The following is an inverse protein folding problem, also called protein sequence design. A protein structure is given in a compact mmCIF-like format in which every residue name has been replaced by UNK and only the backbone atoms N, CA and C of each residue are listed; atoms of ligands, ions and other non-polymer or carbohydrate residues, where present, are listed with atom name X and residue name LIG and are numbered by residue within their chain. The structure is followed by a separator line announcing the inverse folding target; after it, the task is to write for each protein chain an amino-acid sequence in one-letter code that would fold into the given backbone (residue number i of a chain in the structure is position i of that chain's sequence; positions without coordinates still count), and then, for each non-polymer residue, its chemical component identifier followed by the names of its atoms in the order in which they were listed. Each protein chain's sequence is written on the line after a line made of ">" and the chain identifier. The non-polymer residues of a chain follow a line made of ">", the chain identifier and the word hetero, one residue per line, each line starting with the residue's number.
data_IF_853639527606
#
_entry.id   IF_853639527606
#
_cell.length_a   1.000
_cell.length_b   1.000
_cell.length_c   1.000
_cell.angle_alpha   90.00
_cell.angle_beta   90.00
_cell.angle_gamma   90.00
#
_symmetry.space_group_name_H-M   'P 1'
#
loop_
_entity.id
_entity.type
_entity.pdbx_description
1 polymer ?
#
# COMPACT_ATOMS: atom_id res chain seq x y z
N UNK A 1 -31.44 -18.93 -40.30
CA UNK A 1 -31.85 -18.25 -39.21
C UNK A 1 -29.73 -18.28 -39.16
N UNK A 2 -29.39 -16.91 -38.71
CA UNK A 2 -27.82 -16.28 -39.21
C UNK A 2 -27.53 -16.49 -37.63
N UNK A 3 -26.27 -17.81 -37.42
CA UNK A 3 -26.03 -17.81 -36.15
C UNK A 3 -25.19 -16.61 -36.09
N UNK A 4 -25.89 -15.70 -34.64
CA UNK A 4 -24.97 -14.41 -34.40
C UNK A 4 -24.04 -14.77 -34.09
N UNK A 5 -22.51 -14.27 -34.16
CA UNK A 5 -20.98 -14.66 -33.49
C UNK A 5 -21.30 -13.66 -32.68
N UNK A 6 -21.52 -14.06 -31.39
CA UNK A 6 -21.27 -13.07 -30.59
C UNK A 6 -19.87 -13.75 -29.91
N UNK A 7 -18.72 -13.22 -30.27
CA UNK A 7 -17.50 -13.26 -29.90
C UNK A 7 -17.08 -11.56 -29.24
N UNK A 8 -17.66 -11.78 -28.20
CA UNK A 8 -17.45 -10.34 -27.30
C UNK A 8 -15.81 -10.89 -27.31
N UNK A 9 -15.14 -9.97 -27.85
CA UNK A 9 -13.89 -9.75 -28.27
C UNK A 9 -13.47 -9.65 -26.55
N UNK A 10 -13.20 -11.14 -25.72
CA UNK A 10 -12.17 -10.60 -24.52
C UNK A 10 -11.46 -9.58 -24.32
N UNK A 11 -11.48 -8.40 -23.87
CA UNK A 11 -10.88 -6.99 -23.19
C UNK A 11 -9.40 -7.15 -22.71
N UNK A 12 -8.39 -6.93 -23.23
CA UNK A 12 -6.66 -7.40 -23.31
C UNK A 12 -6.47 -6.53 -23.15
N UNK A 13 -5.94 -6.07 -21.87
CA UNK A 13 -5.12 -5.02 -21.30
C UNK A 13 -3.45 -5.42 -21.43
N UNK A 14 -2.24 -5.33 -21.66
CA UNK A 14 -1.06 -5.22 -21.46
C UNK A 14 -0.09 -4.10 -20.98
N UNK A 15 0.58 -4.25 -19.68
CA UNK A 15 1.39 -3.68 -19.23
C UNK A 15 2.48 -4.25 -18.78
N UNK A 16 3.41 -3.21 -18.34
CA UNK A 16 4.57 -3.90 -17.69
C UNK A 16 4.38 -4.95 -16.17
N UNK A 17 3.89 -3.66 -15.13
CA UNK A 17 3.43 -4.63 -13.34
C UNK A 17 1.95 -4.74 -13.96
N UNK A 18 1.52 -5.42 -13.04
CA UNK A 18 0.02 -5.50 -12.92
C UNK A 18 0.29 -5.54 -10.91
N UNK A 19 -0.56 -4.80 -10.40
CA UNK A 19 -0.49 -4.77 -8.62
C UNK A 19 -2.41 -4.43 -8.60
N UNK A 20 -2.45 -5.85 -8.06
CA UNK A 20 -3.40 -5.89 -7.73
C UNK A 20 -3.97 -6.04 -6.40
N UNK A 21 -4.97 -4.80 -5.88
CA UNK A 21 -5.06 -3.84 -4.54
C UNK A 21 -4.57 -2.38 -4.81
N UNK A 22 -5.24 -1.64 -4.11
CA UNK A 22 -4.98 -0.02 -4.20
C UNK A 22 -4.89 0.34 -2.74
N UNK A 23 -4.19 -0.32 -1.87
CA UNK A 23 -4.24 0.27 -0.57
C UNK A 23 -2.65 0.59 -0.29
N UNK A 24 -2.17 0.88 0.87
CA UNK A 24 -1.22 1.97 1.21
C UNK A 24 0.56 1.16 0.25
N UNK A 25 -0.06 -0.32 0.20
CA UNK A 25 1.17 -1.18 -0.65
C UNK A 25 0.96 -1.02 -2.11
N UNK A 26 0.28 -1.63 -2.28
CA UNK A 26 0.15 -1.30 -3.92
C UNK A 26 0.14 0.04 -4.50
N UNK A 27 -0.40 1.09 -3.85
CA UNK A 27 -0.48 2.23 -4.04
C UNK A 27 1.02 3.09 -3.81
N UNK A 28 2.09 2.89 -3.09
CA UNK A 28 3.69 3.27 -3.13
C UNK A 28 4.35 2.73 -4.15
N UNK A 29 4.17 1.17 -3.80
CA UNK A 29 4.59 0.48 -5.08
C UNK A 29 4.64 0.99 -6.15
N UNK A 30 3.33 1.43 -6.77
CA UNK A 30 3.16 1.82 -8.00
C UNK A 30 3.85 3.09 -8.15
N UNK A 31 4.10 3.81 -7.26
CA UNK A 31 4.52 5.56 -6.90
C UNK A 31 6.32 5.42 -6.90
N UNK A 32 6.78 4.23 -6.69
CA UNK A 32 7.99 4.07 -6.65
C UNK A 32 8.48 3.44 -7.86
N UNK A 33 8.34 2.23 -8.73
CA UNK A 33 7.95 2.25 -10.44
C UNK A 33 8.81 3.05 -10.84
N UNK A 34 9.47 2.65 -11.32
CA UNK A 34 10.22 4.01 -12.66
C UNK A 34 9.72 4.37 -13.29
N UNK A 35 9.06 5.49 -13.71
CA UNK A 35 7.95 6.29 -14.95
C UNK A 35 7.98 5.50 -16.40
N UNK A 36 8.81 4.60 -16.97
CA UNK A 36 9.12 4.50 -18.20
C UNK A 36 8.24 3.01 -18.04
N UNK A 37 7.89 2.15 -16.90
CA UNK A 37 7.03 1.65 -17.02
C UNK A 37 5.70 1.67 -17.26
N UNK A 38 4.67 0.79 -17.28
CA UNK A 38 3.25 0.89 -17.73
C UNK A 38 2.66 -0.12 -16.98
N UNK A 39 2.03 0.47 -15.58
CA UNK A 39 1.43 -0.27 -14.09
C UNK A 39 0.24 -0.36 -14.83
N UNK A 40 -0.92 -1.49 -14.64
CA UNK A 40 -2.06 -1.34 -14.12
C UNK A 40 -2.61 -1.60 -12.86
N UNK A 41 -3.12 -0.45 -11.88
CA UNK A 41 -3.54 -0.57 -10.52
C UNK A 41 -4.82 -1.28 -10.77
N UNK A 42 -5.30 -2.21 -9.88
CA UNK A 42 -6.81 -2.81 -9.40
C UNK A 42 -7.56 -2.30 -8.48
N UNK A 43 -8.40 -1.93 -8.29
CA UNK A 43 -8.80 -2.17 -6.97
C UNK A 43 -10.46 -2.66 -7.41
N UNK A 44 -11.03 -3.39 -6.18
CA UNK A 44 -12.04 -4.13 -6.36
C UNK A 44 -13.75 -3.15 -5.93
N UNK A 45 -13.23 -2.25 -5.64
CA UNK A 45 -14.16 -1.39 -5.29
C UNK A 45 -13.59 0.21 -5.82
N UNK A 46 -14.19 1.05 -4.84
CA UNK A 46 -13.38 2.46 -4.89
C UNK A 46 -12.33 2.63 -4.37
N UNK A 47 -11.48 3.81 -4.53
CA UNK A 47 -9.94 3.70 -4.07
C UNK A 47 -10.21 3.82 -2.65
N UNK A 48 -10.98 4.50 -1.92
CA UNK A 48 -11.48 4.67 -0.41
C UNK A 48 -11.95 3.61 0.58
N UNK A 49 -11.97 2.55 -0.11
CA UNK A 49 -12.80 1.45 0.83
C UNK A 49 -11.88 0.44 1.27
N UNK A 50 -10.82 0.67 0.84
CA UNK A 50 -9.79 -0.48 1.52
C UNK A 50 -9.35 -0.35 3.45
N UNK A 51 -8.54 -1.43 3.86
CA UNK A 51 -8.30 -1.26 5.50
C UNK A 51 -7.25 -0.31 5.41
N UNK A 52 -6.36 0.13 4.50
CA UNK A 52 -5.83 1.38 4.93
C UNK A 52 -6.34 2.87 4.97
N UNK A 53 -7.17 2.69 4.43
CA UNK A 53 -8.19 4.12 4.27
C UNK A 53 -9.02 4.40 6.40
N UNK A 54 -8.95 3.27 6.20
CA UNK A 54 -9.93 3.34 7.59
C UNK A 54 -8.97 2.93 9.23
N UNK A 55 -7.28 3.03 8.88
CA UNK A 55 -6.30 3.13 10.32
C UNK A 55 -6.74 4.16 10.94
N UNK A 56 -6.81 4.20 12.33
CA UNK A 56 -7.14 5.39 13.51
C UNK A 56 -5.58 5.59 13.62
N UNK A 57 -4.81 4.29 14.60
CA UNK A 57 -3.77 4.84 15.07
C UNK A 57 -2.36 5.62 14.94
N UNK A 58 -1.98 5.07 13.93
CA UNK A 58 -0.59 5.52 13.33
C UNK A 58 0.39 4.46 12.70
N UNK A 59 1.47 4.96 12.15
CA UNK A 59 2.45 4.33 11.69
C UNK A 59 4.01 4.43 12.68
N UNK A 60 4.63 2.77 13.13
CA UNK A 60 5.61 2.79 13.89
C UNK A 60 6.61 3.25 13.17
N UNK A 61 7.61 4.22 13.53
CA UNK A 61 8.93 4.72 13.18
C UNK A 61 9.81 5.07 14.07
N UNK A 62 11.36 4.49 14.17
CA UNK A 62 12.47 5.39 15.16
C UNK A 62 12.52 6.85 14.54
N UNK A 63 11.91 7.79 15.15
CA UNK A 63 11.92 8.94 14.29
C UNK A 63 12.67 9.91 15.72
N UNK A 64 13.01 10.16 16.75
CA UNK A 64 13.50 10.83 18.19
C UNK A 64 15.00 10.17 18.23
N UNK A 65 16.03 10.77 18.62
CA UNK A 65 16.96 10.18 19.35
C UNK A 65 16.60 9.81 20.72
N UNK A 66 15.68 9.63 21.11
CA UNK A 66 15.55 9.06 22.60
C UNK A 66 14.99 7.26 22.58
N UNK A 67 14.82 6.93 20.88
CA UNK A 67 14.71 5.96 21.02
C UNK A 67 15.81 5.36 19.50
N UNK A 68 15.31 4.34 19.66
CA UNK A 68 16.59 3.40 18.93
C UNK A 68 16.12 2.28 18.06
N UNK A 69 16.53 1.89 16.93
CA UNK A 69 15.98 0.84 16.04
C UNK A 69 16.52 -0.89 16.41
N UNK A 70 17.23 -0.90 17.56
CA UNK A 70 17.24 -2.09 18.45
C UNK A 70 15.76 -2.34 19.59
N UNK A 71 15.88 -1.10 20.21
CA UNK A 71 14.33 -1.24 21.00
C UNK A 71 13.23 -1.48 20.16
N UNK A 72 13.30 -0.65 18.93
CA UNK A 72 11.77 -0.97 18.35
C UNK A 72 11.83 -3.01 17.95
N UNK A 73 13.00 -3.47 17.41
CA UNK A 73 13.39 -4.89 17.06
C UNK A 73 12.73 -5.55 18.27
N UNK A 74 13.24 -5.15 19.31
CA UNK A 74 12.98 -5.80 20.50
C UNK A 74 11.72 -5.95 20.99
N UNK A 75 11.36 -4.88 20.84
CA UNK A 75 9.82 -4.58 21.42
C UNK A 75 8.44 -5.43 19.98
N UNK A 76 9.40 -5.68 19.00
CA UNK A 76 8.35 -6.38 17.83
C UNK A 76 8.84 -8.13 18.19
N UNK A 77 9.86 -8.61 18.10
CA UNK A 77 10.07 -9.80 18.04
C UNK A 77 9.37 -10.51 19.92
N UNK A 78 9.62 -9.42 20.47
CA UNK A 78 8.94 -10.05 21.91
C UNK A 78 7.56 -9.88 21.79
N UNK A 79 6.65 -8.93 21.57
CA UNK A 79 5.36 -9.62 20.58
C UNK A 79 4.86 -10.33 19.95
N UNK A 80 5.54 -10.66 18.86
CA UNK A 80 5.38 -11.61 17.64
C UNK A 80 5.98 -13.27 18.81
N UNK A 81 5.97 -13.56 19.85
CA UNK A 81 5.73 -14.53 20.65
C UNK A 81 6.87 -15.91 19.67
N UNK A 82 7.95 -15.49 20.09
CA UNK A 82 9.42 -16.28 18.62
C UNK A 82 8.91 -16.78 17.74
N UNK A 83 7.99 -16.32 17.09
CA UNK A 83 7.06 -16.77 15.61
C UNK A 83 7.91 -15.57 15.01
N UNK A 84 8.72 -14.62 15.00
CA UNK A 84 8.88 -13.17 13.96
C UNK A 84 10.47 -13.91 13.69
N UNK A 85 10.47 -13.76 12.27
CA UNK A 85 11.67 -13.80 11.46
C UNK A 85 12.38 -12.60 11.49
N UNK A 86 13.23 -12.38 12.29
CA UNK A 86 14.49 -11.70 12.85
C UNK A 86 15.01 -11.02 11.61
N UNK A 87 15.59 -11.29 10.67
CA UNK A 87 15.71 -10.45 9.76
C UNK A 87 14.81 -9.86 8.60
N UNK A 88 13.65 -10.40 8.86
CA UNK A 88 12.24 -9.21 8.37
C UNK A 88 12.04 -8.28 8.72
N UNK A 89 11.92 -8.51 10.43
CA UNK A 89 11.58 -7.66 11.44
C UNK A 89 12.71 -6.54 11.69
N UNK A 90 13.94 -6.84 11.42
CA UNK A 90 15.48 -5.84 11.48
C UNK A 90 15.28 -4.61 9.92
N UNK A 91 14.94 -5.89 8.77
CA UNK A 91 14.93 -4.97 7.53
C UNK A 91 13.73 -4.10 7.88
N UNK A 92 12.53 -4.19 8.00
CA UNK A 92 11.27 -2.90 8.60
C UNK A 92 11.45 -2.33 9.02
N UNK A 93 12.00 -2.38 10.28
CA UNK A 93 12.29 -1.30 11.48
C UNK A 93 13.29 -0.58 10.92
N UNK A 94 14.30 -0.44 10.32
CA UNK A 94 15.68 -0.02 9.96
C UNK A 94 14.92 0.68 8.68
N UNK A 95 14.11 0.52 8.11
CA UNK A 95 13.99 1.48 6.79
C UNK A 95 12.49 1.95 7.37
N UNK A 96 11.97 2.05 8.27
CA UNK A 96 10.71 2.72 8.88
C UNK A 96 10.96 4.29 8.90
N UNK A 97 11.70 4.89 9.15
CA UNK A 97 12.42 6.31 8.95
C UNK A 97 12.07 6.87 7.36
N UNK A 98 13.43 6.30 6.49
CA UNK A 98 13.02 6.57 5.47
C UNK A 98 11.43 6.43 4.51
N UNK A 99 10.93 5.46 5.14
CA UNK A 99 9.02 5.46 4.54
C UNK A 99 8.48 6.53 5.02
N UNK A 100 8.79 7.13 6.65
CA UNK A 100 7.81 8.34 6.58
C UNK A 100 8.48 9.67 5.87
N UNK A 101 10.14 9.73 5.78
CA UNK A 101 10.24 10.79 5.29
C UNK A 101 9.75 10.43 3.36
N UNK A 102 9.56 9.44 3.03
CA UNK A 102 8.56 9.55 1.85
C UNK A 102 7.79 10.45 1.60
N UNK A 103 6.80 9.22 2.57
CA UNK A 103 5.35 10.19 2.90
C UNK A 103 5.42 11.59 3.06
N UNK A 104 5.98 12.11 4.03
CA UNK A 104 6.00 13.71 3.80
C UNK A 104 6.54 14.27 2.71
N UNK A 105 7.34 13.95 1.68
CA UNK A 105 7.66 14.17 0.39
C UNK A 105 6.34 14.15 -0.07
N UNK A 106 5.94 13.10 -0.55
CA UNK A 106 4.30 12.89 -0.76
C UNK A 106 3.43 13.99 -0.61
N UNK A 107 3.46 14.74 0.49
CA UNK A 107 2.19 15.61 1.03
C UNK A 107 1.49 15.16 2.06
N UNK A 108 2.22 14.01 2.96
CA UNK A 108 1.58 13.52 4.14
C UNK A 108 1.84 14.28 5.18
N UNK A 109 0.75 14.67 5.71
CA UNK A 109 0.47 15.97 7.04
C UNK A 109 0.68 15.03 8.16
N UNK A 110 1.42 14.79 9.06
CA UNK A 110 1.76 14.26 10.52
C UNK A 110 1.48 15.27 11.41
N UNK A 111 0.85 15.02 12.31
CA UNK A 111 0.99 16.41 13.36
C UNK A 111 2.31 16.31 13.92
N UNK A 112 2.59 17.66 14.26
CA UNK A 112 3.58 18.09 14.97
C UNK A 112 3.50 18.41 16.23
N UNK A 113 4.19 18.62 17.16
CA UNK A 113 4.64 19.21 18.50
C UNK A 113 4.07 20.66 18.71
N UNK A 114 3.58 20.81 19.43
CA UNK A 114 2.81 22.11 19.59
C UNK A 114 3.14 22.54 21.24
N UNK A 115 3.96 22.28 21.73
CA UNK A 115 4.42 21.85 23.46
C UNK A 115 5.80 22.95 23.01
N UNK A 116 6.65 23.28 22.23
CA UNK A 116 8.33 23.35 22.14
C UNK A 116 8.51 24.67 23.02
N UNK A 117 9.34 24.69 23.59
CA UNK A 117 10.17 25.76 24.56
C UNK A 117 11.58 26.41 23.78
N UNK A 118 12.12 25.85 22.60
CA UNK A 118 13.21 26.29 22.21
C UNK A 118 12.93 25.84 20.79
N UNK A 119 13.86 26.57 20.09
CA UNK A 119 14.25 27.09 18.29
C UNK A 119 14.77 25.37 17.77
N UNK A 120 13.98 24.64 18.13
CA UNK A 120 15.02 23.61 17.47
C UNK A 120 14.12 23.12 15.99
N UNK A 121 13.19 23.51 15.67
CA UNK A 121 12.43 23.39 14.55
C UNK A 121 11.08 22.76 14.43
N UNK A 122 10.55 21.97 13.49
CA UNK A 122 9.32 21.11 13.67
C UNK A 122 9.77 19.79 14.56
N UNK A 123 8.85 19.33 14.77
CA UNK A 123 9.06 17.94 15.47
C UNK A 123 7.42 17.15 15.12
N UNK A 124 8.08 15.96 14.74
CA UNK A 124 6.81 15.40 14.83
C UNK A 124 6.03 14.61 16.73
N UNK A 125 4.46 15.05 16.83
CA UNK A 125 3.82 14.05 17.60
C UNK A 125 3.94 12.70 17.85
N UNK A 126 4.44 12.42 18.75
CA UNK A 126 4.59 10.98 18.55
C UNK A 126 3.94 10.11 19.78
N UNK A 127 2.64 9.14 19.64
CA UNK A 127 1.88 8.54 20.55
C UNK A 127 2.83 7.33 20.56
N UNK A 128 2.08 6.45 21.76
CA UNK A 128 2.90 4.70 22.75
C UNK A 128 1.80 3.56 22.54
N UNK A 129 1.69 3.27 21.46
CA UNK A 129 0.63 1.80 21.97
C UNK A 129 1.20 0.65 22.08
N UNK A 130 0.22 -0.37 22.17
CA UNK A 130 0.71 -1.75 23.21
C UNK A 130 2.04 -2.59 22.69
N UNK A 131 2.71 -2.97 23.05
CA UNK A 131 4.20 -3.58 23.10
C UNK A 131 4.74 -2.91 22.79
N UNK A 132 5.02 -1.27 22.53
CA UNK A 132 6.08 -0.38 22.74
C UNK A 132 6.35 0.14 24.15
N UNK A 133 8.08 -0.01 23.73
CA UNK A 133 8.81 0.44 24.94
C UNK A 133 8.89 2.53 24.90
N UNK A 134 8.38 2.52 23.96
CA UNK A 134 8.99 4.24 23.34
C UNK A 134 7.92 4.85 22.63
N UNK A 135 7.89 6.14 22.87
CA UNK A 135 6.87 6.49 22.08
C UNK A 135 7.66 6.87 20.22
N UNK A 136 6.79 6.11 19.47
CA UNK A 136 7.41 5.95 18.34
C UNK A 136 6.08 5.82 16.82
N UNK A 137 4.90 6.18 17.39
CA UNK A 137 3.91 5.83 16.57
C UNK A 137 3.39 7.92 15.87
N UNK A 138 3.62 7.30 14.68
CA UNK A 138 3.21 8.88 13.86
C UNK A 138 2.26 8.70 13.37
N UNK A 139 1.15 9.77 13.61
CA UNK A 139 -0.11 9.99 13.13
C UNK A 139 -0.36 11.02 12.93
N UNK A 140 -1.79 11.44 12.09
CA UNK A 140 -2.82 12.58 11.47
C UNK A 140 -3.75 12.16 12.13
N UNK A 141 -3.65 13.15 13.34
CA UNK A 141 -4.70 13.55 14.20
C UNK A 141 -5.68 11.88 15.17
N UNK A 142 -6.40 11.57 14.58
CA UNK A 142 -6.96 10.23 14.66
C UNK A 142 -7.52 9.63 13.20
N UNK A 143 -6.80 10.31 12.24
CA UNK A 143 -6.93 9.40 10.82
C UNK A 143 -6.28 9.11 9.82
N UNK A 144 -4.97 8.63 10.62
CA UNK A 144 -3.55 8.64 10.01
C UNK A 144 -3.82 7.69 8.35
N UNK A 145 -4.73 6.86 8.63
CA UNK A 145 -4.83 6.17 7.68
C UNK A 145 -5.51 6.66 6.29
N UNK A 146 -6.39 7.49 6.65
CA UNK A 146 -7.45 8.59 5.82
C UNK A 146 -5.97 9.37 4.87
N UNK A 147 -5.11 10.46 5.95
CA UNK A 147 -4.47 11.54 5.30
C UNK A 147 -3.61 10.25 4.25
N UNK A 148 -3.09 9.37 4.55
CA UNK A 148 -2.45 8.75 4.14
C UNK A 148 -2.28 8.86 2.57
N UNK A 149 -3.81 7.52 2.59
CA UNK A 149 -4.87 7.16 1.07
C UNK A 149 -4.82 7.94 0.64
N UNK A 150 -5.63 9.47 0.93
CA UNK A 150 -5.81 10.32 0.09
C UNK A 150 -4.66 11.14 -0.73
N UNK A 151 -3.83 11.24 0.06
CA UNK A 151 -2.41 12.07 -0.67
C UNK A 151 -1.73 10.54 -2.20
N UNK A 152 -1.84 9.17 -1.38
CA UNK A 152 -1.14 8.22 -2.47
C UNK A 152 -1.94 8.26 -3.38
N UNK A 153 -3.20 8.27 -3.42
CA UNK A 153 -4.57 8.07 -4.06
C UNK A 153 -3.97 9.56 -5.80
N UNK A 154 -3.88 10.63 -4.75
CA UNK A 154 -4.11 11.67 -5.83
C UNK A 154 -2.62 11.83 -6.86
N UNK A 155 -1.58 11.39 -6.18
CA UNK A 155 -0.02 10.99 -6.50
C UNK A 155 -0.04 10.17 -7.69
N UNK A 156 -1.04 8.76 -7.86
CA UNK A 156 -1.07 7.78 -8.29
C UNK A 156 -2.09 8.46 -9.61
N UNK A 157 -3.36 8.81 -9.32
CA UNK A 157 -4.30 9.64 -10.58
C UNK A 157 -3.45 10.78 -11.14
N UNK A 158 -2.38 11.59 -10.84
CA UNK A 158 -1.81 12.20 -11.65
C UNK A 158 -0.24 11.65 -12.11
N UNK A 159 -0.43 10.39 -11.87
CA UNK A 159 1.07 9.75 -12.99
C UNK A 159 0.29 9.24 -14.33
N UNK A 160 1.24 9.48 -15.30
CA UNK A 160 0.95 9.06 -16.52
C UNK A 160 0.78 8.00 -16.74
N UNK A 161 1.58 7.24 -16.37
CA UNK A 161 2.46 5.77 -16.25
C UNK A 161 1.54 4.29 -15.64
N UNK A 162 0.76 5.36 -14.59
CA UNK A 162 -0.17 4.83 -13.84
C UNK A 162 -1.70 4.27 -14.24
N UNK A 163 -2.21 3.18 -14.83
CA UNK A 163 -3.75 3.28 -15.42
C UNK A 163 -4.26 2.47 -14.09
N UNK A 164 -5.33 3.52 -13.61
CA UNK A 164 -6.34 2.45 -12.34
C UNK A 164 -7.63 2.13 -12.81
N UNK A 165 -7.85 0.49 -12.31
CA UNK A 165 -9.43 0.40 -12.81
C UNK A 165 -10.01 -0.11 -11.25
N UNK A 166 -11.25 0.73 -11.41
CA UNK A 166 -11.93 0.46 -10.12
C UNK A 166 -13.06 -0.72 -10.37
N UNK A 167 -13.91 -1.30 -9.56
CA UNK A 167 -14.49 -2.35 -9.51
C UNK A 167 -14.29 -3.34 -10.05
N UNK A 168 -12.43 -3.88 -10.09
CA UNK A 168 -12.37 -5.28 -10.97
C UNK A 168 -11.94 -5.76 -10.00
N UNK A 169 -12.36 -7.04 -9.80
CA UNK A 169 -12.31 -8.15 -9.19
C UNK A 169 -11.23 -9.32 -10.06
N UNK A 170 -9.84 -9.61 -9.54
CA UNK A 170 -9.22 -10.58 -9.99
C UNK A 170 -9.57 -11.50 -9.18
N UNK A 171 -9.85 -12.94 -10.74
CA UNK A 171 -10.93 -14.34 -10.20
C UNK A 171 -9.16 -15.05 -10.20
N UNK A 172 -8.51 -15.40 -11.25
CA UNK A 172 -7.19 -16.36 -11.29
C UNK A 172 -6.14 -15.45 -11.98
N UNK A 173 -4.93 -15.99 -11.62
CA UNK A 173 -3.88 -15.28 -11.76
C UNK A 173 -3.33 -16.85 -13.61
N UNK A 174 -2.69 -16.10 -14.00
CA UNK A 174 -2.60 -16.81 -15.29
C UNK A 174 -1.12 -17.26 -15.08
N UNK A 175 -0.81 -18.55 -14.92
CA UNK A 175 0.61 -19.17 -14.72
C UNK A 175 0.84 -20.22 -15.98
N UNK A 176 2.01 -19.76 -16.23
CA UNK A 176 1.94 -20.34 -17.47
C UNK A 176 4.21 -21.02 -17.11
N UNK A 177 4.70 -22.29 -17.05
CA UNK A 177 6.15 -22.38 -17.33
C UNK A 177 6.36 -21.83 -15.73
N UNK A 178 6.05 -22.20 -14.40
CA UNK A 178 6.16 -21.64 -13.54
C UNK A 178 6.21 -19.78 -13.16
N UNK A 179 6.07 -19.28 -13.96
CA UNK A 179 5.97 -17.67 -14.23
C UNK A 179 4.35 -17.13 -14.16
N UNK A 180 4.22 -16.19 -13.27
CA UNK A 180 3.39 -15.79 -13.54
C UNK A 180 2.96 -14.50 -14.73
N UNK A 181 1.91 -15.01 -15.95
CA UNK A 181 1.46 -14.04 -16.91
C UNK A 181 0.93 -12.65 -17.12
N UNK A 182 -0.16 -12.72 -15.69
CA UNK A 182 -1.51 -12.06 -15.72
C UNK A 182 -2.27 -12.36 -15.12
N UNK A 183 -3.48 -11.83 -14.74
CA UNK A 183 -4.78 -12.25 -14.38
C UNK A 183 -6.29 -12.33 -15.31
N UNK A 184 -6.95 -13.20 -15.03
CA UNK A 184 -8.44 -12.87 -15.62
C UNK A 184 -9.40 -12.16 -14.16
N UNK A 185 -9.74 -10.79 -14.60
CA UNK A 185 -10.46 -10.03 -14.02
C UNK A 185 -11.67 -9.38 -14.27
N UNK A 186 -12.35 -10.21 -13.59
CA UNK A 186 -13.86 -9.65 -13.67
C UNK A 186 -14.11 -8.08 -13.29
N UNK A 187 -14.48 -7.72 -14.08
CA UNK A 187 -15.43 -6.34 -14.38
C UNK A 187 -16.70 -6.18 -13.76
N UNK A 188 -16.85 -5.60 -12.69
CA UNK A 188 -18.14 -6.02 -12.07
C UNK A 188 -19.40 -4.65 -12.33
N UNK A 189 -18.86 -4.07 -13.43
CA UNK A 189 -19.66 -2.98 -14.16
C UNK A 189 -20.80 -3.26 -15.33
N UNK A 190 -19.41 -4.49 -16.08
CA UNK A 190 -19.86 -5.19 -16.74
C UNK A 190 -19.91 -6.37 -16.86
N UNK A 191 -20.05 -6.82 -15.82
CA UNK A 191 -20.34 -8.58 -15.97
C UNK A 191 -19.03 -9.44 -16.76
N UNK A 192 -18.03 -8.76 -17.49
CA UNK A 192 -17.30 -9.49 -18.04
C UNK A 192 -15.80 -9.86 -17.81
N UNK A 193 -15.15 -10.96 -17.95
CA UNK A 193 -14.00 -11.01 -17.53
C UNK A 193 -13.03 -10.81 -18.88
N UNK A 194 -12.00 -9.49 -18.54
CA UNK A 194 -10.87 -9.43 -18.90
C UNK A 194 -9.54 -9.52 -18.53
N UNK A 195 -9.04 -9.63 -19.65
CA UNK A 195 -7.30 -10.42 -19.93
C UNK A 195 -6.37 -9.48 -19.06
N UNK A 196 -5.95 -8.96 -18.16
CA UNK A 196 -4.44 -8.87 -18.09
C UNK A 196 -3.15 -9.17 -18.17
N UNK A 197 -2.66 -8.66 -18.66
CA UNK A 197 -1.14 -9.63 -18.90
C UNK A 197 0.13 -8.63 -18.14
N UNK A 198 1.10 -9.51 -17.85
CA UNK A 198 1.97 -8.23 -17.52
C UNK A 198 3.17 -9.06 -16.94
N UNK A 199 4.71 -8.53 -17.30
CA UNK A 199 5.71 -8.89 -17.06
C UNK A 199 5.51 -9.16 -15.44
N UNK A 200 5.56 -8.59 -14.64
CA UNK A 200 5.32 -8.48 -13.25
C UNK A 200 4.15 -8.48 -12.74
N UNK A 201 3.71 -9.38 -11.74
CA UNK A 201 2.24 -9.68 -10.93
C UNK A 201 2.46 -9.12 -9.52
N UNK A 202 1.75 -8.38 -8.85
CA UNK A 202 2.00 -7.68 -7.50
C UNK A 202 0.58 -8.05 -6.81
N UNK A 203 0.29 -9.02 -5.70
CA UNK A 203 -0.45 -8.79 -4.89
C UNK A 203 -0.51 -8.10 -3.51
N UNK A 204 -1.37 -7.39 -3.29
CA UNK A 204 -1.79 -5.89 -2.48
C UNK A 204 -3.57 -6.11 -2.15
N UNK A 205 -3.71 -7.19 -1.98
CA UNK A 205 -4.89 -7.31 -1.56
C UNK A 205 -5.58 -7.39 -0.85
N UNK A 206 -4.81 -7.10 0.80
CA UNK A 206 -5.11 -6.44 2.03
C UNK A 206 -5.02 -8.20 2.99
N UNK A 207 -5.84 -7.61 4.10
CA UNK A 207 -6.22 -9.27 5.07
C UNK A 207 -7.24 -10.39 4.94
N UNK A 208 -7.51 -10.92 5.35
CA UNK A 208 -8.74 -12.31 5.42
C UNK A 208 -9.49 -12.01 6.74
N UNK A 209 -9.97 -10.78 6.85
CA UNK A 209 -10.51 -11.07 8.64
C UNK A 209 -12.01 -10.87 8.46
N UNK A 210 -12.12 -10.70 7.26
CA UNK A 210 -13.82 -11.05 7.00
C UNK A 210 -13.96 -12.34 6.54
N UNK A 211 -14.27 -13.55 7.40
CA UNK A 211 -14.19 -14.76 7.02
C UNK A 211 -16.12 -15.10 7.09
#
# INVERSE_FOLDING_TARGET
>A
MPVTDNTSASRQHQHDVLIIGSGAAGLSLALHLPAHYRIALISKADLKQGSTYWAQGGMAAVLHTRDTIDSHVEDTLNAGDGLCHRDAVEFTVRNSRRCVEWLVRQGVDFDLREDRVDNSGPEFHLTMEGGHSHRRIIHAADATGRAISEVLIEKAQAAENIEIFTHRVAVDLITAQGHCQGAYILDRQTDHVELFQARAVVLATGGASKV
#
